data_IF_813209869575
#
_entry.id   IF_813209869575
#
_cell.length_a   1.000
_cell.length_b   1.000
_cell.length_c   1.000
_cell.angle_alpha   90.00
_cell.angle_beta   90.00
_cell.angle_gamma   90.00
#
_symmetry.space_group_name_H-M   'P 1'
#
loop_
_entity.id
_entity.type
_entity.pdbx_description
1 polymer ?
#
# COMPACT_ATOMS: atom_id res chain seq x y z
N UNK A 1 0.33 4.10 2.85
CA UNK A 1 -0.96 2.65 2.89
C UNK A 1 -2.57 3.68 3.04
N UNK A 2 -2.51 4.11 4.29
CA UNK A 2 -4.30 4.33 3.91
C UNK A 2 -4.80 5.02 2.87
N UNK A 3 -3.96 6.61 1.86
CA UNK A 3 -4.12 7.08 1.39
C UNK A 3 -3.85 6.33 0.09
N UNK A 4 -3.39 4.37 0.15
CA UNK A 4 -3.84 4.14 -1.18
C UNK A 4 -5.04 3.69 -1.95
N UNK A 5 -5.06 3.93 -3.09
CA UNK A 5 -6.52 3.99 -3.74
C UNK A 5 -6.85 2.55 -3.63
N UNK A 6 -5.89 1.18 -4.02
CA UNK A 6 -6.24 0.14 -4.05
C UNK A 6 -6.60 -0.60 -2.53
N UNK A 7 -5.69 0.02 -1.88
CA UNK A 7 -5.95 -0.17 -0.48
C UNK A 7 -7.34 -0.14 -0.02
N UNK A 8 -7.73 1.56 0.21
CA UNK A 8 -9.09 1.81 0.30
C UNK A 8 -10.19 1.35 -0.55
N UNK A 9 -9.91 0.54 -1.73
CA UNK A 9 -10.79 -0.27 -2.71
C UNK A 9 -11.17 -1.60 -1.97
N UNK A 10 -10.09 -2.02 -1.28
CA UNK A 10 -10.16 -3.47 -0.53
C UNK A 10 -10.92 -3.03 0.65
N UNK A 11 -10.58 -1.96 1.34
CA UNK A 11 -11.29 -2.03 3.08
C UNK A 11 -13.21 -1.51 2.63
N UNK A 12 -13.53 -1.00 1.49
CA UNK A 12 -14.82 -1.23 0.94
C UNK A 12 -15.59 -2.24 0.45
N UNK A 13 -15.02 -3.30 0.23
CA UNK A 13 -15.03 -4.54 -0.08
C UNK A 13 -15.26 -6.15 0.98
N UNK A 14 -14.44 -5.64 1.87
CA UNK A 14 -13.62 -6.62 3.18
C UNK A 14 -14.99 -6.56 4.19
N UNK A 15 -15.66 -7.26 4.35
CA UNK A 15 -16.20 -7.51 5.93
C UNK A 15 -15.46 -7.88 7.16
N UNK A 16 -15.95 -7.48 8.35
CA UNK A 16 -15.18 -7.71 9.42
C UNK A 16 -14.57 -9.32 10.11
N UNK A 17 -15.20 -10.35 9.39
CA UNK A 17 -15.38 -11.40 9.72
C UNK A 17 -13.63 -11.92 8.55
N UNK A 18 -14.50 -11.40 6.93
CA UNK A 18 -13.05 -12.24 5.88
C UNK A 18 -11.86 -11.19 6.58
N UNK A 19 -11.80 -9.81 7.43
CA UNK A 19 -10.78 -9.27 7.74
C UNK A 19 -9.64 -10.02 8.89
N UNK A 20 -11.11 -10.18 9.65
CA UNK A 20 -10.42 -10.83 10.68
C UNK A 20 -10.06 -12.55 10.68
N UNK A 21 -10.31 -13.59 9.46
CA UNK A 21 -10.27 -14.28 8.86
C UNK A 21 -8.93 -14.49 8.38
N UNK A 22 -8.37 -13.38 7.74
CA UNK A 22 -7.36 -12.66 6.73
C UNK A 22 -6.05 -12.42 7.63
N UNK A 23 -6.53 -11.88 9.13
CA UNK A 23 -5.36 -11.93 10.17
C UNK A 23 -5.07 -12.80 10.84
N UNK A 24 -6.47 -14.07 11.06
CA UNK A 24 -6.16 -15.50 12.00
C UNK A 24 -5.25 -16.25 10.92
N UNK A 25 -5.19 -16.48 9.53
CA UNK A 25 -4.20 -17.08 8.72
C UNK A 25 -3.23 -16.64 8.33
N UNK A 26 -2.78 -15.03 8.57
CA UNK A 26 -1.83 -14.82 8.10
C UNK A 26 -0.97 -14.98 9.21
N UNK A 27 -1.31 -15.22 10.48
CA UNK A 27 -1.02 -15.37 11.96
C UNK A 27 -0.50 -17.03 11.81
N UNK A 28 -1.38 -18.07 11.17
CA UNK A 28 -1.07 -19.01 11.41
C UNK A 28 0.03 -19.42 10.33
N UNK A 29 -0.24 -19.21 9.30
CA UNK A 29 0.75 -19.01 8.27
C UNK A 29 2.44 -18.68 8.48
N UNK A 30 2.74 -17.44 9.53
CA UNK A 30 3.57 -16.82 10.04
C UNK A 30 3.92 -18.33 10.90
N UNK A 31 2.98 -18.74 12.26
CA UNK A 31 3.67 -19.78 12.76
C UNK A 31 3.97 -20.68 12.39
N UNK A 32 3.63 -21.50 11.30
CA UNK A 32 3.60 -23.00 10.39
C UNK A 32 4.98 -22.83 9.34
N UNK A 33 5.24 -21.59 8.86
CA UNK A 33 6.38 -21.62 7.61
C UNK A 33 7.26 -20.87 8.43
N UNK A 34 7.22 -19.97 9.02
CA UNK A 34 8.25 -19.24 9.06
C UNK A 34 9.58 -19.61 9.51
N UNK A 35 10.67 -19.26 9.16
CA UNK A 35 11.83 -19.75 9.87
C UNK A 35 12.08 -19.70 11.25
N UNK A 36 11.79 -18.95 12.01
CA UNK A 36 11.91 -19.18 13.23
C UNK A 36 10.71 -19.22 13.79
N UNK A 37 10.45 -19.44 15.30
CA UNK A 37 9.60 -19.33 15.90
C UNK A 37 8.59 -17.97 16.04
N UNK A 38 7.65 -17.24 15.63
CA UNK A 38 6.72 -16.34 15.91
C UNK A 38 6.70 -15.86 17.33
N UNK A 39 7.26 -14.66 17.82
CA UNK A 39 7.34 -14.06 19.05
C UNK A 39 6.02 -13.46 18.62
N UNK A 40 4.67 -13.97 19.32
CA UNK A 40 3.36 -13.62 19.06
C UNK A 40 2.92 -11.78 19.58
N UNK A 41 3.96 -12.06 21.37
CA UNK A 41 3.67 -10.17 21.82
C UNK A 41 4.67 -9.84 20.96
N UNK A 42 5.82 -9.66 20.09
CA UNK A 42 5.97 -8.53 19.26
C UNK A 42 5.14 -8.20 18.32
N UNK A 43 4.45 -9.30 17.52
CA UNK A 43 3.73 -9.30 15.96
C UNK A 43 2.63 -8.23 16.90
N UNK A 44 1.36 -8.94 18.08
CA UNK A 44 0.57 -7.77 18.54
C UNK A 44 1.13 -6.39 18.63
N UNK A 45 2.33 -5.92 19.43
CA UNK A 45 2.95 -4.82 19.57
C UNK A 45 3.75 -3.57 18.62
N UNK A 46 4.05 -4.48 17.66
CA UNK A 46 4.12 -3.88 16.20
C UNK A 46 2.71 -3.53 15.39
N UNK A 47 1.59 -4.24 15.96
CA UNK A 47 0.20 -4.23 14.94
C UNK A 47 -0.20 -2.67 15.97
N UNK A 48 -0.16 -2.63 17.53
CA UNK A 48 -0.52 -1.59 18.00
C UNK A 48 0.72 -0.30 17.68
N UNK A 49 1.79 -0.52 17.51
CA UNK A 49 2.86 1.04 17.08
C UNK A 49 2.05 1.52 15.67
N UNK A 50 1.69 0.51 14.84
CA UNK A 50 1.10 0.89 13.72
C UNK A 50 0.44 1.91 13.43
N UNK A 51 -0.99 1.20 14.18
CA UNK A 51 -2.00 1.61 14.53
C UNK A 51 -2.33 3.01 15.74
N UNK A 52 -0.79 3.06 16.78
CA UNK A 52 -0.67 4.27 17.51
C UNK A 52 -0.09 5.62 16.42
N UNK A 53 0.68 5.13 14.98
CA UNK A 53 0.93 5.78 14.34
C UNK A 53 0.23 6.58 13.76
N UNK A 54 -0.51 5.42 13.12
CA UNK A 54 -1.93 5.61 12.02
C UNK A 54 -2.91 6.34 12.48
N UNK A 55 -3.08 6.65 13.54
CA UNK A 55 -4.57 7.57 14.53
C UNK A 55 -4.14 8.68 15.11
N UNK A 56 -2.83 9.27 14.71
CA UNK A 56 -2.19 10.35 14.81
C UNK A 56 -1.78 11.10 13.63
N UNK A 57 -2.20 10.47 12.56
CA UNK A 57 -2.53 10.92 10.95
C UNK A 57 -3.64 11.41 11.19
N UNK A 58 -3.91 13.19 10.63
CA UNK A 58 -5.32 13.79 10.16
C UNK A 58 -5.46 13.10 8.96
N UNK A 59 -4.83 12.85 7.97
CA UNK A 59 -5.75 12.10 6.98
C UNK A 59 -6.38 10.36 7.19
N UNK A 60 -5.56 9.82 8.08
CA UNK A 60 -6.15 8.80 8.99
C UNK A 60 -7.82 8.83 9.60
N UNK A 61 -6.95 9.44 10.27
CA UNK A 61 -8.53 9.98 11.19
C UNK A 61 -9.41 10.72 10.73
N UNK A 62 -9.70 11.20 9.35
CA UNK A 62 -10.45 11.99 8.13
C UNK A 62 -11.21 10.60 7.86
N UNK A 63 -10.36 9.79 7.11
CA UNK A 63 -11.29 8.68 6.68
C UNK A 63 -11.76 7.10 7.76
N UNK A 64 -11.08 7.06 8.45
CA UNK A 64 -11.14 6.14 8.92
C UNK A 64 -11.53 6.57 10.99
N UNK A 65 -11.55 7.15 11.28
CA UNK A 65 -11.52 8.06 12.89
C UNK A 65 -12.19 8.89 13.26
N UNK A 66 -13.15 9.28 12.32
CA UNK A 66 -14.06 10.49 12.44
C UNK A 66 -14.64 10.89 14.07
N UNK A 67 -14.18 9.79 14.98
CA UNK A 67 -14.37 9.95 16.59
C UNK A 67 -13.42 10.24 17.48
N UNK A 68 -12.48 10.31 17.02
CA UNK A 68 -10.76 9.85 17.76
C UNK A 68 -10.86 11.90 17.61
N UNK A 69 -11.12 12.36 19.20
CA UNK A 69 -10.78 13.41 19.99
C UNK A 69 -9.43 13.05 20.75
N UNK A 70 -8.72 13.99 20.97
CA UNK A 70 -7.18 13.89 21.51
C UNK A 70 -7.52 13.45 23.33
N UNK A 71 -8.25 13.41 23.91
CA UNK A 71 -8.78 12.47 25.39
C UNK A 71 -9.27 11.05 24.60
N UNK A 72 -10.09 10.78 23.49
CA UNK A 72 -10.53 9.64 23.13
C UNK A 72 -8.78 8.67 22.54
N UNK A 73 -8.37 9.39 22.09
CA UNK A 73 -7.06 9.00 21.36
C UNK A 73 -5.91 8.28 23.13
N UNK A 74 -6.15 9.10 23.37
CA UNK A 74 -5.21 8.47 24.82
C UNK A 74 -5.80 7.58 25.66
N UNK A 75 -7.29 7.81 25.55
CA UNK A 75 -7.71 6.48 26.26
C UNK A 75 -8.08 5.23 25.23
N UNK A 76 -7.64 5.26 24.04
CA UNK A 76 -7.05 4.36 23.02
C UNK A 76 -6.13 3.38 23.28
N UNK A 77 -4.98 4.46 23.47
CA UNK A 77 -3.73 4.19 23.95
C UNK A 77 -3.15 3.32 25.21
N UNK A 78 -4.03 3.82 26.33
CA UNK A 78 -3.72 2.96 27.44
C UNK A 78 -4.30 1.85 27.63
N UNK A 79 -5.56 1.61 26.63
CA UNK A 79 -6.34 0.20 26.32
C UNK A 79 -5.20 -0.11 25.57
N UNK A 80 -4.62 -0.28 24.32
CA UNK A 80 -3.47 -1.25 23.95
C UNK A 80 -2.83 -1.24 24.50
N UNK A 81 -2.11 -0.89 25.49
CA UNK A 81 -0.98 -0.63 26.35
C UNK A 81 -0.94 -1.51 27.48
N UNK A 82 -2.61 -1.12 28.38
CA UNK A 82 -2.93 -2.63 28.91
C UNK A 82 -3.11 -3.86 28.70
N UNK A 83 -3.74 -3.72 27.17
CA UNK A 83 -3.75 -5.33 26.58
C UNK A 83 -2.42 -5.94 26.18
N UNK A 84 -1.31 -5.00 25.87
CA UNK A 84 -0.29 -5.67 24.87
C UNK A 84 0.49 -5.57 26.85
N UNK A 85 0.79 -5.14 27.32
CA UNK A 85 1.63 -5.26 29.04
C UNK A 85 0.84 -5.83 29.85
N UNK A 86 -0.30 -6.08 30.14
CA UNK A 86 -0.93 -6.71 31.31
C UNK A 86 -1.80 -8.19 30.99
N UNK A 87 -0.79 -8.57 29.92
CA UNK A 87 -1.17 -10.12 29.28
C UNK A 87 0.06 -11.10 29.02
N UNK A 88 0.02 -12.32 28.73
CA UNK A 88 0.81 -12.97 28.21
C UNK A 88 0.33 -13.13 27.00
N UNK A 89 0.97 -13.55 25.92
CA UNK A 89 0.33 -13.24 24.52
C UNK A 89 1.71 -14.24 24.14
N UNK A 90 1.91 -15.31 24.15
CA UNK A 90 2.78 -16.57 23.70
C UNK A 90 2.36 -17.46 22.65
N UNK A 91 0.57 -17.38 22.81
CA UNK A 91 0.01 -18.64 21.52
C UNK A 91 -0.09 -17.58 20.98
N UNK A 92 -1.08 -18.42 19.39
CA UNK A 92 -1.84 -18.34 18.72
C UNK A 92 -2.92 -17.66 19.09
N UNK A 93 -3.87 -18.57 20.00
CA UNK A 93 -4.67 -17.99 20.50
C UNK A 93 -4.62 -16.74 21.35
N UNK A 94 -3.88 -16.75 21.89
CA UNK A 94 -3.61 -15.02 22.90
C UNK A 94 -3.50 -14.17 21.79
N UNK A 95 -2.94 -14.43 20.59
CA UNK A 95 -2.61 -13.22 19.96
C UNK A 95 -4.04 -12.62 19.05
N UNK A 96 -4.74 -14.09 18.62
CA UNK A 96 -6.09 -13.35 18.19
C UNK A 96 -7.23 -12.98 18.99
N UNK A 97 -7.46 -13.21 20.33
CA UNK A 97 -7.41 -12.72 21.86
C UNK A 97 -7.39 -11.34 21.68
N UNK A 98 -6.12 -10.90 22.18
CA UNK A 98 -5.87 -9.64 21.88
C UNK A 98 -6.26 -8.72 20.43
N UNK A 99 -6.08 -8.93 19.85
CA UNK A 99 -6.48 -8.28 18.39
C UNK A 99 -7.87 -8.19 17.89
N UNK A 100 -8.86 -8.87 18.90
CA UNK A 100 -10.16 -8.93 18.86
C UNK A 100 -10.39 -7.94 20.22
N UNK A 101 -9.56 -7.91 21.17
CA UNK A 101 -10.52 -6.84 22.48
C UNK A 101 -9.19 -5.06 21.52
N UNK A 102 -8.09 -5.39 20.91
CA UNK A 102 -7.68 -3.99 20.30
C UNK A 102 -8.62 -3.45 19.20
N UNK A 103 -9.37 -4.18 18.15
CA UNK A 103 -10.31 -3.84 17.69
C UNK A 103 -11.49 -3.64 18.00
N UNK A 104 -12.50 -4.45 19.11
CA UNK A 104 -13.31 -3.69 19.72
C UNK A 104 -13.29 -2.63 20.69
N UNK A 105 -11.84 -2.07 21.40
CA UNK A 105 -11.54 -0.78 21.44
C UNK A 105 -11.39 0.05 20.82
N UNK A 106 -10.55 0.18 19.42
CA UNK A 106 -10.81 1.09 18.03
C UNK A 106 -12.17 1.27 17.80
N UNK A 107 -12.91 0.27 17.68
CA UNK A 107 -14.21 0.96 17.45
C UNK A 107 -15.05 1.51 18.26
N UNK A 108 -14.69 1.29 19.45
CA UNK A 108 -15.60 1.71 20.89
C UNK A 108 -15.36 3.03 20.79
N UNK A 109 -13.55 3.13 21.09
CA UNK A 109 -12.93 4.66 21.66
C UNK A 109 -13.04 5.33 20.63
N UNK A 110 -12.23 5.35 19.57
CA UNK A 110 -12.08 6.27 18.17
C UNK A 110 -12.63 5.84 17.07
N UNK A 111 -14.06 5.20 17.17
CA UNK A 111 -14.49 4.87 16.04
C UNK A 111 -14.09 4.17 14.51
N UNK A 112 -12.56 3.52 15.12
CA UNK A 112 -12.22 2.81 13.44
C UNK A 112 -12.75 1.93 13.69
N UNK A 113 -13.21 1.06 12.67
CA UNK A 113 -13.92 0.25 12.07
C UNK A 113 -12.66 -1.54 12.51
N UNK A 114 -13.75 -2.36 12.98
CA UNK A 114 -12.70 -3.44 12.88
C UNK A 114 -11.81 -4.05 11.93
N UNK A 115 -12.29 -4.19 10.72
CA UNK A 115 -11.65 -4.80 9.29
C UNK A 115 -10.47 -3.76 9.42
N UNK A 116 -10.60 -2.39 9.30
CA UNK A 116 -9.48 -1.76 9.11
C UNK A 116 -8.65 -2.03 10.32
N UNK A 117 -8.89 -2.14 11.65
CA UNK A 117 -8.02 -2.81 12.62
C UNK A 117 -7.29 -3.95 12.12
N UNK A 118 -7.79 -4.86 12.08
CA UNK A 118 -7.16 -6.19 11.38
C UNK A 118 -6.12 -5.89 10.27
N UNK A 119 -6.74 -5.78 9.26
CA UNK A 119 -5.68 -5.47 7.71
C UNK A 119 -4.34 -4.12 8.28
N UNK A 120 -4.66 -3.17 9.19
CA UNK A 120 -3.33 -2.75 9.73
C UNK A 120 -2.54 -3.48 10.75
N UNK A 121 -3.25 -4.08 11.55
CA UNK A 121 -2.18 -5.45 12.18
C UNK A 121 -1.54 -6.32 11.41
N UNK A 122 -2.12 -6.82 10.36
CA UNK A 122 -1.99 -8.12 9.52
C UNK A 122 -0.46 -6.98 8.86
N UNK A 123 -0.83 -5.82 8.04
CA UNK A 123 0.50 -5.64 7.56
C UNK A 123 1.52 -5.35 8.16
N UNK A 124 1.31 -4.73 9.95
CA UNK A 124 2.71 -4.31 10.12
C UNK A 124 3.18 -5.37 11.28
N UNK A 125 2.22 -6.73 11.35
CA UNK A 125 2.85 -7.79 11.89
C UNK A 125 3.71 -8.74 10.30
N UNK A 126 2.99 -8.80 9.05
CA UNK A 126 3.79 -9.56 8.67
C UNK A 126 5.04 -8.25 7.98
N UNK A 127 4.96 -6.81 7.96
CA UNK A 127 6.20 -6.59 7.43
C UNK A 127 7.16 -5.91 8.86
N UNK A 128 7.23 -6.43 9.84
CA UNK A 128 8.05 -6.48 11.05
C UNK A 128 8.71 -7.95 11.20
N UNK A 129 8.17 -9.03 10.07
CA UNK A 129 9.20 -10.18 10.64
C UNK A 129 10.44 -10.28 10.07
N UNK A 130 10.90 -10.03 8.79
CA UNK A 130 12.10 -9.94 8.37
C UNK A 130 11.94 -9.08 7.02
N UNK A 131 13.17 -8.47 6.04
CA UNK A 131 13.43 -7.67 5.00
C UNK A 131 12.43 -8.68 3.67
N UNK A 132 12.28 -9.54 3.69
CA UNK A 132 11.77 -10.20 2.72
C UNK A 132 10.63 -10.57 3.12
N UNK A 133 9.83 -10.14 4.09
CA UNK A 133 8.34 -10.61 4.32
C UNK A 133 7.50 -9.32 3.94
N UNK A 134 6.68 -9.25 3.25
CA UNK A 134 5.93 -8.05 3.12
C UNK A 134 3.82 -8.26 2.90
N UNK A 135 3.32 -7.80 3.18
CA UNK A 135 2.04 -8.03 2.91
C UNK A 135 1.45 -7.23 1.45
N UNK A 136 1.00 -7.25 0.66
CA UNK A 136 0.45 -6.90 -0.25
C UNK A 136 -0.55 -7.14 -1.07
N UNK A 137 -1.01 -6.12 -1.31
CA UNK A 137 -2.56 -5.57 -2.19
C UNK A 137 -2.59 -6.54 -3.25
N UNK A 138 -3.44 -7.13 -4.16
CA UNK A 138 -3.66 -7.78 -4.91
C UNK A 138 -3.19 -7.00 -5.91
N UNK A 139 -3.59 -5.51 -6.62
CA UNK A 139 -2.80 -4.76 -7.05
C UNK A 139 -1.30 -4.70 -6.85
N UNK A 140 -0.66 -4.36 -5.75
CA UNK A 140 1.04 -3.83 -5.42
C UNK A 140 1.04 -5.80 -6.06
N UNK A 141 1.09 -6.56 -5.44
CA UNK A 141 1.09 -8.67 -6.15
C UNK A 141 0.98 -8.48 -7.71
N UNK A 142 0.29 -7.96 -8.39
CA UNK A 142 0.21 -8.00 -10.01
C UNK A 142 1.39 -6.85 -10.40
N UNK A 143 1.07 -5.59 -9.73
CA UNK A 143 2.99 -4.99 -10.08
C UNK A 143 3.90 -6.05 -10.20
N UNK A 144 4.24 -6.63 -8.84
CA UNK A 144 5.16 -7.31 -8.02
C UNK A 144 5.20 -8.55 -9.68
N UNK A 145 4.54 -9.21 -9.96
CA UNK A 145 4.50 -10.00 -10.82
C UNK A 145 4.89 -9.14 -12.12
N UNK A 146 4.19 -8.63 -12.69
CA UNK A 146 4.48 -7.92 -13.83
C UNK A 146 6.35 -7.64 -14.26
N UNK A 147 6.90 -7.30 -12.40
CA UNK A 147 8.14 -6.57 -12.68
C UNK A 147 9.02 -7.71 -12.58
N UNK A 148 8.45 -9.20 -12.20
CA UNK A 148 9.62 -10.53 -12.37
C UNK A 148 9.27 -11.20 -13.68
N UNK A 149 7.66 -11.02 -14.12
CA UNK A 149 8.04 -11.65 -15.83
C UNK A 149 7.90 -10.59 -16.21
N UNK A 150 8.34 -9.73 -16.34
CA UNK A 150 8.68 -8.62 -17.22
C UNK A 150 7.64 -8.03 -18.20
N UNK A 151 6.51 -8.33 -17.75
CA UNK A 151 5.59 -8.36 -18.37
C UNK A 151 4.96 -7.08 -17.98
N UNK A 152 5.76 -5.95 -18.42
CA UNK A 152 5.43 -4.26 -18.00
C UNK A 152 3.71 -4.21 -19.21
N UNK A 153 2.89 -4.17 -18.50
CA UNK A 153 1.71 -3.95 -19.35
C UNK A 153 1.63 -2.37 -19.40
N UNK A 154 2.71 -1.95 -20.20
CA UNK A 154 3.01 -0.66 -20.26
C UNK A 154 2.90 0.08 -21.37
N UNK A 155 3.70 1.04 -21.73
CA UNK A 155 3.72 1.48 -23.36
C UNK A 155 5.12 1.05 -23.42
N UNK A 156 5.91 0.77 -22.94
CA UNK A 156 7.57 0.14 -23.45
C UNK A 156 8.36 1.04 -23.53
N UNK A 157 8.26 1.97 -23.04
CA UNK A 157 9.80 3.24 -22.63
C UNK A 157 10.34 3.00 -21.78
N UNK A 158 11.06 3.72 -21.56
CA UNK A 158 12.06 4.07 -20.20
C UNK A 158 12.13 5.24 -20.29
N UNK A 159 11.65 6.44 -19.52
CA UNK A 159 11.23 7.71 -18.87
C UNK A 159 12.44 7.91 -18.02
N UNK A 160 13.48 9.02 -18.60
CA UNK A 160 13.81 10.02 -17.65
C UNK A 160 13.30 11.39 -17.39
N UNK A 161 13.48 11.79 -15.99
CA UNK A 161 13.05 13.44 -15.85
C UNK A 161 14.01 14.30 -16.57
N UNK A 162 12.82 15.36 -17.27
CA UNK A 162 13.43 16.40 -18.32
C UNK A 162 12.93 17.87 -17.63
N UNK A 163 13.30 18.51 -17.74
CA UNK A 163 13.10 20.26 -17.24
C UNK A 163 11.42 20.46 -17.77
N UNK A 164 11.00 20.05 -18.70
CA UNK A 164 9.65 19.96 -19.82
C UNK A 164 8.90 18.62 -19.71
N UNK A 165 9.05 18.16 -19.15
CA UNK A 165 8.26 17.05 -18.82
C UNK A 165 9.63 15.52 -18.43
N UNK A 166 9.20 14.45 -19.24
CA UNK A 166 9.74 13.00 -19.44
C UNK A 166 10.26 13.08 -21.00
N UNK A 167 12.02 12.59 -20.58
CA UNK A 167 12.80 12.53 -21.93
C UNK A 167 12.80 10.80 -22.16
N UNK A 168 12.37 10.37 -23.06
CA UNK A 168 12.30 8.96 -24.24
C UNK A 168 13.04 8.44 -24.02
N UNK A 169 14.33 7.77 -22.90
CA UNK A 169 15.59 7.13 -23.24
C UNK A 169 16.10 5.91 -24.11
N UNK A 170 14.48 5.11 -23.66
CA UNK A 170 14.89 4.18 -25.25
C UNK A 170 13.33 3.40 -25.16
N UNK A 171 13.22 2.92 -26.01
CA UNK A 171 11.92 2.04 -26.69
C UNK A 171 12.29 0.65 -26.95
N UNK A 172 11.36 -0.16 -25.82
CA UNK A 172 11.18 -1.36 -26.44
C UNK A 172 10.50 -1.98 -27.68
N UNK A 173 11.81 -2.33 -28.95
CA UNK A 173 11.50 -2.93 -29.60
C UNK A 173 10.13 -3.93 -29.80
N UNK A 174 9.07 -3.93 -30.80
CA UNK A 174 7.38 -4.51 -30.69
C UNK A 174 6.42 -3.87 -29.50
N UNK A 175 6.78 -2.70 -28.83
CA UNK A 175 5.88 -2.40 -28.07
C UNK A 175 5.19 -1.49 -28.54
N UNK A 176 3.83 -1.25 -28.00
CA UNK A 176 2.43 -0.27 -28.02
C UNK A 176 3.37 1.24 -28.37
N UNK A 177 4.09 1.72 -27.98
CA UNK A 177 5.52 2.84 -27.53
C UNK A 177 5.71 2.83 -29.20
N UNK A 178 6.40 1.85 -29.94
CA UNK A 178 7.48 1.87 -31.16
C UNK A 178 6.25 1.97 -31.71
N UNK A 179 4.88 0.88 -31.80
CA UNK A 179 3.84 0.64 -32.80
C UNK A 179 3.15 2.10 -33.05
N UNK A 180 3.79 2.79 -32.22
CA UNK A 180 2.93 4.12 -31.90
C UNK A 180 3.78 5.73 -32.87
N UNK A 181 5.02 5.23 -32.77
CA UNK A 181 6.09 5.97 -33.45
C UNK A 181 6.84 6.68 -32.77
N UNK A 182 6.61 6.61 -31.38
CA UNK A 182 7.79 6.98 -30.21
C UNK A 182 8.87 6.75 -30.52
N UNK A 183 9.74 7.67 -30.48
CA UNK A 183 11.44 7.21 -30.23
C UNK A 183 12.25 7.82 -29.12
N UNK A 184 13.26 7.03 -29.11
CA UNK A 184 14.59 7.18 -28.02
C UNK A 184 14.57 8.86 -28.17
N UNK A 185 14.94 10.08 -27.38
CA UNK A 185 14.43 11.64 -27.95
C UNK A 185 13.81 12.51 -28.00
N UNK A 186 12.69 11.42 -27.64
CA UNK A 186 11.17 12.28 -27.76
C UNK A 186 10.95 12.77 -26.10
N UNK A 187 10.42 14.26 -26.22
CA UNK A 187 9.88 14.52 -24.99
C UNK A 187 7.99 14.68 -24.73
N UNK A 188 8.14 13.80 -23.97
CA UNK A 188 6.93 13.75 -22.95
C UNK A 188 6.22 15.06 -22.23
N UNK A 189 5.22 16.01 -22.26
CA UNK A 189 4.59 17.03 -22.07
C UNK A 189 3.39 16.72 -21.77
N UNK A 190 3.09 16.04 -21.94
CA UNK A 190 1.68 15.59 -21.31
C UNK A 190 1.04 14.40 -21.60
N UNK A 191 0.27 13.91 -20.37
CA UNK A 191 -0.58 12.50 -20.75
C UNK A 191 -2.11 12.82 -20.24
N UNK A 192 -2.84 12.16 -21.27
CA UNK A 192 -4.52 12.12 -21.24
C UNK A 192 -4.72 13.53 -20.93
N UNK A 193 -3.98 14.72 -21.82
CA UNK A 193 -4.69 15.72 -21.92
C UNK A 193 -3.96 17.01 -20.57
N UNK A 194 -3.38 15.79 -19.56
CA UNK A 194 -2.47 16.37 -18.57
C UNK A 194 -1.24 16.88 -18.36
N UNK A 195 -1.02 17.88 -18.71
CA UNK A 195 0.44 18.68 -18.46
C UNK A 195 1.16 17.97 -17.49
N UNK A 196 2.46 17.56 -17.87
CA UNK A 196 3.62 16.65 -17.02
C UNK A 196 4.90 17.42 -16.71
N UNK A 197 4.87 18.76 -17.04
CA UNK A 197 6.33 19.78 -17.03
C UNK A 197 6.62 20.09 -15.12
N UNK A 198 7.70 19.44 -14.73
CA UNK A 198 8.00 19.89 -13.34
C UNK A 198 7.19 18.12 -12.16
N UNK A 199 6.36 17.26 -13.19
CA UNK A 199 6.15 16.09 -12.26
C UNK A 199 7.49 15.03 -12.14
N UNK A 200 7.27 14.70 -11.07
CA UNK A 200 7.78 13.33 -10.66
C UNK A 200 7.62 12.54 -11.62
N UNK A 201 8.65 11.53 -12.11
CA UNK A 201 8.54 10.50 -13.26
C UNK A 201 7.82 9.33 -12.66
N UNK A 202 7.58 8.67 -11.32
CA UNK A 202 6.59 8.13 -10.95
C UNK A 202 4.96 8.71 -10.61
N UNK A 203 4.85 9.51 -10.62
CA UNK A 203 3.58 10.33 -10.78
C UNK A 203 3.18 10.38 -12.24
N UNK A 204 4.33 10.70 -13.14
CA UNK A 204 3.77 10.34 -14.47
C UNK A 204 3.78 9.31 -14.93
N UNK A 205 4.38 8.21 -14.56
CA UNK A 205 4.12 6.72 -14.92
C UNK A 205 3.20 6.22 -14.31
N UNK A 206 2.75 6.74 -13.30
CA UNK A 206 0.76 6.16 -13.08
C UNK A 206 -0.17 6.55 -13.87
N UNK A 207 0.33 8.07 -14.43
CA UNK A 207 -0.95 8.49 -15.89
C UNK A 207 -0.66 7.62 -16.62
N UNK A 208 0.51 6.88 -17.09
CA UNK A 208 0.98 5.74 -18.62
C UNK A 208 -0.53 4.75 -18.02
N UNK A 209 -0.13 3.89 -16.88
CA UNK A 209 -0.80 3.03 -16.68
C UNK A 209 -2.60 2.59 -17.07
N UNK A 210 -2.49 1.55 -17.38
CA UNK A 210 -4.19 1.55 -17.65
C UNK A 210 -4.33 -0.25 -17.79
N UNK A 211 -5.65 -0.46 -18.00
CA UNK A 211 -6.21 -2.03 -18.53
C UNK A 211 -5.41 -2.03 -19.73
N UNK A 212 -5.51 -3.87 -19.21
CA UNK A 212 -4.72 -3.92 -21.12
C UNK A 212 -5.47 -3.97 -21.90
N UNK A 213 -4.65 -3.41 -22.89
CA UNK A 213 -5.90 -3.04 -24.36
C UNK A 213 -6.20 -1.35 -24.13
N UNK A 214 -6.13 -0.58 -23.09
CA UNK A 214 -6.65 0.25 -22.99
C UNK A 214 -5.83 1.67 -23.96
N UNK A 215 -6.13 2.53 -24.68
CA UNK A 215 -5.76 3.77 -25.33
C UNK A 215 -4.90 4.99 -24.38
N UNK A 216 -4.04 5.62 -24.64
CA UNK A 216 -3.41 6.71 -23.62
C UNK A 216 -2.88 7.70 -24.66
N UNK A 217 -3.56 9.05 -24.54
CA UNK A 217 -2.75 10.27 -25.36
C UNK A 217 -1.84 10.81 -24.87
N UNK A 218 -1.02 11.25 -25.70
CA UNK A 218 0.53 11.58 -25.27
C UNK A 218 0.73 12.80 -26.36
N UNK A 219 0.65 13.99 -25.45
CA UNK A 219 1.81 15.24 -26.01
C UNK A 219 3.78 14.88 -25.88
N UNK A 220 3.69 14.76 -27.51
CA UNK A 220 5.64 14.84 -27.61
C UNK A 220 5.64 16.00 -27.97
N UNK A 221 7.18 16.30 -27.70
CA UNK A 221 7.71 17.31 -28.30
C UNK A 221 9.22 16.08 -29.12
N UNK A 222 9.26 16.57 -29.86
CA UNK A 222 10.32 15.70 -31.39
C UNK A 222 11.19 16.75 -31.88
N UNK A 223 12.65 16.49 -32.03
CA UNK A 223 13.64 17.64 -32.39
C UNK A 223 14.02 18.70 -31.52
N UNK A 224 14.07 18.51 -30.04
CA UNK A 224 14.86 19.60 -28.93
C UNK A 224 16.30 19.03 -28.75
N UNK A 225 17.09 18.71 -29.37
CA UNK A 225 18.19 17.93 -29.30
C UNK A 225 18.83 19.33 -28.40
N UNK A 226 19.94 19.16 -27.64
CA UNK A 226 20.52 20.02 -26.91
C UNK A 226 21.34 21.09 -27.67
N UNK A 227 21.00 22.13 -27.53
CA UNK A 227 21.90 23.60 -28.38
C UNK A 227 23.44 23.59 -28.13
#
# INVERSE_FOLDING_TARGET
>A
RSAEKAYQEALRKITEDEAHQLFIECLSRINSHHVSNPDFHKLISRGCTALQIAICDPEYQYLHAQQATPERIALFLEHIRHIVEGRKIETLHDAKTAASWIARSAQTVVGVLPAVTFLEMTAASVGGLDEYSAFLTTGQLNDLYAQIEGNFVGLGVELKSAEDGLLVVHVIQGSPAERSGLQAGDHLIGIAGTPIGGMHVDAAAQLLQGPEGSRVTLAVLRGVGPA
#
